data_IF_850371369457
#
_entry.id   IF_850371369457
#
_cell.length_a   1.000
_cell.length_b   1.000
_cell.length_c   1.000
_cell.angle_alpha   90.00
_cell.angle_beta   90.00
_cell.angle_gamma   90.00
#
_symmetry.space_group_name_H-M   'P 1'
#
loop_
_entity.id
_entity.type
_entity.pdbx_description
1 polymer ?
#
# COMPACT_ATOMS: atom_id res chain seq x y z
N UNK A 1 34.26 -2.09 -13.79
CA UNK A 1 32.87 -1.84 -13.55
C UNK A 1 31.87 -1.80 -12.10
N UNK A 2 31.84 -0.59 -12.20
CA UNK A 2 32.01 -0.05 -10.66
C UNK A 2 30.52 -0.75 -10.54
N UNK A 3 30.53 -1.21 -9.09
CA UNK A 3 29.63 -1.70 -8.15
C UNK A 3 28.37 -0.62 -8.65
N UNK A 4 27.21 -1.98 -8.55
CA UNK A 4 25.45 -1.17 -9.09
C UNK A 4 25.45 -0.36 -7.15
N UNK A 5 24.98 1.03 -7.37
CA UNK A 5 24.46 1.99 -6.31
C UNK A 5 23.89 0.91 -4.99
N UNK A 6 24.48 1.04 -3.88
CA UNK A 6 23.75 0.54 -2.68
C UNK A 6 22.15 1.04 -2.69
N UNK A 7 20.98 0.09 -2.59
CA UNK A 7 19.77 0.57 -2.21
C UNK A 7 19.23 0.20 -0.97
N UNK A 8 18.73 0.95 -0.01
CA UNK A 8 18.38 0.92 1.09
C UNK A 8 17.06 1.72 0.94
N UNK A 9 15.99 0.08 1.54
CA UNK A 9 14.46 0.18 1.47
C UNK A 9 13.71 -0.18 2.64
N UNK A 10 12.56 0.05 2.86
CA UNK A 10 12.14 -0.73 4.13
C UNK A 10 10.50 -0.31 4.63
N UNK A 11 9.88 -0.97 5.26
CA UNK A 11 8.30 -0.87 5.79
C UNK A 11 7.93 -0.09 6.68
N UNK A 12 7.60 0.76 6.39
CA UNK A 12 6.66 1.99 7.61
C UNK A 12 5.78 1.56 8.44
N UNK A 13 5.63 0.80 9.81
CA UNK A 13 4.27 0.82 10.54
C UNK A 13 4.14 0.50 11.83
N UNK A 14 3.28 0.88 12.52
CA UNK A 14 3.30 0.47 13.97
C UNK A 14 1.46 -0.69 14.33
N UNK A 15 2.08 -1.95 15.25
CA UNK A 15 3.75 -2.24 15.08
C UNK A 15 4.17 -2.79 13.79
N UNK A 16 5.25 -3.18 13.70
CA UNK A 16 5.80 -3.41 12.52
C UNK A 16 6.64 -4.88 12.54
N UNK A 17 7.04 -5.81 13.74
CA UNK A 17 8.24 -6.39 14.22
C UNK A 17 7.48 -8.01 12.95
N UNK A 18 6.02 -7.77 13.35
CA UNK A 18 5.97 -9.21 12.15
C UNK A 18 5.88 -8.99 10.88
N UNK A 19 6.14 -8.25 10.14
CA UNK A 19 6.40 -8.14 8.63
C UNK A 19 7.07 -8.94 8.56
N UNK A 20 6.44 -9.95 7.61
CA UNK A 20 7.76 -10.83 6.65
C UNK A 20 8.02 -10.00 5.28
N UNK A 21 7.91 -8.86 5.04
CA UNK A 21 8.92 -8.05 3.67
C UNK A 21 9.96 -7.85 3.74
N UNK A 22 10.74 -7.51 5.03
CA UNK A 22 12.32 -7.80 4.73
C UNK A 22 12.86 -9.25 4.15
N UNK A 23 12.41 -10.49 4.93
CA UNK A 23 12.24 -11.53 4.70
C UNK A 23 11.94 -11.71 3.02
N UNK A 24 11.33 -11.34 2.40
CA UNK A 24 10.78 -11.56 0.99
C UNK A 24 11.86 -10.89 0.10
N UNK A 25 11.73 -9.16 0.93
CA UNK A 25 12.75 -8.62 -0.17
C UNK A 25 14.55 -8.76 -0.36
N UNK A 26 14.56 -9.17 0.86
CA UNK A 26 15.96 -9.34 0.90
C UNK A 26 16.46 -10.57 0.35
N UNK A 27 15.39 -11.45 0.39
CA UNK A 27 15.62 -12.93 -0.81
C UNK A 27 15.60 -12.02 -1.76
N UNK A 28 15.07 -11.54 -2.79
CA UNK A 28 14.93 -11.15 -3.97
C UNK A 28 16.00 -10.13 -4.09
N UNK A 29 16.65 -9.59 -3.37
CA UNK A 29 17.92 -8.48 -3.36
C UNK A 29 19.12 -9.83 -3.55
N UNK A 30 18.85 -10.68 -2.57
CA UNK A 30 20.49 -11.78 -2.76
C UNK A 30 20.27 -12.45 -4.09
N UNK A 31 18.78 -12.86 -4.56
CA UNK A 31 18.60 -13.93 -5.80
C UNK A 31 19.28 -13.24 -6.81
N UNK A 32 18.99 -11.88 -7.37
CA UNK A 32 19.10 -11.44 -7.97
C UNK A 32 20.34 -10.41 -8.38
N UNK A 33 21.08 -10.82 -7.46
CA UNK A 33 22.21 -9.44 -7.31
C UNK A 33 22.26 -8.49 -7.08
N UNK A 34 21.39 -8.12 -6.35
CA UNK A 34 21.19 -6.60 -6.62
C UNK A 34 21.60 -5.75 -4.94
N UNK A 35 22.39 -4.72 -4.99
CA UNK A 35 23.39 -4.37 -3.89
C UNK A 35 22.56 -3.35 -2.95
N UNK A 36 22.23 -4.03 -1.64
CA UNK A 36 21.15 -3.24 -0.93
C UNK A 36 20.14 -4.23 0.08
N UNK A 37 19.87 -3.60 0.94
CA UNK A 37 18.75 -3.87 2.02
C UNK A 37 17.36 -3.79 2.33
N UNK A 38 16.68 -4.60 2.61
CA UNK A 38 15.11 -3.87 3.47
C UNK A 38 15.38 -4.03 4.78
N UNK A 39 14.30 -3.04 5.39
CA UNK A 39 14.23 -2.84 6.62
C UNK A 39 12.94 -2.67 7.16
N UNK A 40 12.96 -3.35 8.85
CA UNK A 40 11.49 -2.44 9.56
C UNK A 40 11.86 -1.25 10.17
N UNK A 41 10.65 -0.60 9.98
CA UNK A 41 10.80 0.80 10.32
C UNK A 41 9.74 0.95 11.27
N UNK A 42 9.96 0.93 12.57
CA UNK A 42 8.87 1.02 13.59
C UNK A 42 8.40 2.56 13.72
N UNK A 43 7.84 2.97 13.02
CA UNK A 43 7.09 4.67 12.97
C UNK A 43 5.57 4.51 14.18
N UNK A 44 5.65 5.27 15.16
CA UNK A 44 4.68 5.49 15.85
C UNK A 44 3.80 6.08 15.49
N UNK A 45 2.52 6.00 15.39
CA UNK A 45 1.37 7.01 15.39
C UNK A 45 1.66 8.50 15.89
N UNK A 46 1.44 9.46 14.88
CA UNK A 46 1.75 10.98 15.28
C UNK A 46 3.63 11.32 14.54
N UNK A 47 4.19 10.01 14.60
CA UNK A 47 5.51 10.44 13.97
C UNK A 47 5.55 10.08 12.59
N UNK A 48 5.00 9.61 11.64
CA UNK A 48 5.31 9.53 9.92
C UNK A 48 5.53 10.77 9.69
N UNK A 49 4.91 11.97 10.01
CA UNK A 49 5.59 13.64 9.90
C UNK A 49 6.90 13.70 9.31
N UNK A 50 7.32 13.44 10.53
CA UNK A 50 8.95 13.49 10.86
C UNK A 50 9.37 12.50 9.91
N UNK A 51 9.12 10.80 9.96
CA UNK A 51 10.20 9.85 9.18
C UNK A 51 9.85 9.42 7.89
N UNK A 52 9.07 10.26 7.25
CA UNK A 52 8.82 10.54 5.90
C UNK A 52 9.89 11.07 5.05
N UNK A 53 10.26 12.52 5.60
CA UNK A 53 10.78 13.77 4.66
C UNK A 53 11.60 13.06 5.19
N UNK A 54 12.61 12.25 6.56
CA UNK A 54 13.49 11.60 6.64
C UNK A 54 14.34 10.50 5.75
N UNK A 55 13.47 10.05 5.35
CA UNK A 55 14.02 8.90 4.08
C UNK A 55 14.75 9.55 3.20
N UNK A 56 14.40 10.83 2.58
CA UNK A 56 15.87 11.28 1.88
C UNK A 56 17.10 11.52 2.22
N UNK A 57 17.17 12.06 3.64
CA UNK A 57 18.81 12.34 4.45
C UNK A 57 19.15 11.20 4.59
N UNK A 58 18.58 9.78 4.76
CA UNK A 58 18.38 8.70 5.26
C UNK A 58 19.09 8.04 4.11
N UNK A 59 19.15 8.50 2.62
CA UNK A 59 19.12 7.95 1.77
C UNK A 59 18.73 6.44 1.23
N UNK A 60 17.48 6.53 1.75
CA UNK A 60 16.36 5.56 1.20
C UNK A 60 15.93 6.14 -0.41
N UNK A 61 15.83 4.64 -0.45
CA UNK A 61 15.58 4.48 -1.99
C UNK A 61 13.64 4.64 -2.00
N UNK A 62 12.88 4.58 -1.32
CA UNK A 62 11.70 4.27 -0.58
C UNK A 62 11.34 3.42 0.41
N UNK A 63 10.24 3.59 0.73
CA UNK A 63 9.67 2.46 1.63
C UNK A 63 7.76 2.10 1.48
N UNK A 64 7.90 0.83 1.76
CA UNK A 64 6.62 0.29 1.51
C UNK A 64 5.49 1.14 3.43
N UNK A 65 4.74 1.38 3.22
CA UNK A 65 3.77 1.82 4.08
C UNK A 65 2.65 0.68 4.31
N UNK A 66 2.36 0.62 6.05
CA UNK A 66 1.26 -0.53 6.44
C UNK A 66 0.88 0.33 7.04
N UNK A 67 -0.20 -0.13 8.13
CA UNK A 67 -0.79 -0.44 8.90
C UNK A 67 -0.30 0.73 10.44
N UNK A 68 -0.89 1.75 10.93
CA UNK A 68 -1.91 2.11 10.64
C UNK A 68 -1.42 3.55 9.50
N UNK A 69 -0.83 3.70 8.91
CA UNK A 69 -0.51 5.10 8.21
C UNK A 69 -0.55 5.15 7.16
N UNK A 70 -1.30 3.81 5.77
CA UNK A 70 -1.76 4.15 4.52
C UNK A 70 -2.66 5.49 3.78
N UNK A 71 -3.41 5.91 4.41
CA UNK A 71 -4.33 6.99 4.57
C UNK A 71 -3.76 8.15 5.16
N UNK A 72 -2.76 8.95 6.27
CA UNK A 72 -1.97 9.62 6.76
C UNK A 72 -1.16 10.03 6.05
N UNK A 73 -0.38 9.42 5.56
CA UNK A 73 0.63 9.03 4.44
C UNK A 73 0.71 10.06 3.32
N UNK A 74 -0.92 9.92 2.45
CA UNK A 74 -1.08 10.97 1.24
C UNK A 74 -0.71 12.18 1.34
N UNK A 75 -0.76 12.83 2.24
CA UNK A 75 -0.71 14.11 2.91
C UNK A 75 0.70 14.57 2.76
N UNK A 76 1.77 13.59 3.09
CA UNK A 76 3.28 13.58 3.69
C UNK A 76 4.36 13.70 2.47
N UNK A 77 3.94 13.41 1.25
CA UNK A 77 4.45 13.34 -0.05
C UNK A 77 4.18 14.40 -1.02
N UNK A 78 5.23 14.62 -1.95
CA UNK A 78 5.06 15.53 -2.68
C UNK A 78 4.04 15.10 -4.41
N UNK A 79 3.97 14.05 -4.50
CA UNK A 79 3.11 13.37 -5.40
C UNK A 79 2.55 12.28 -5.25
N UNK A 80 1.16 11.99 -5.66
CA UNK A 80 0.44 10.79 -5.38
C UNK A 80 -0.01 10.57 -6.57
N UNK A 81 0.28 9.31 -6.83
CA UNK A 81 -0.48 8.81 -8.25
C UNK A 81 -1.68 8.93 -8.19
N UNK A 82 -2.54 8.95 -9.54
CA UNK A 82 -4.12 8.42 -9.75
C UNK A 82 -4.87 7.54 -8.79
N UNK A 83 -4.17 6.50 -8.74
CA UNK A 83 -4.92 5.09 -8.44
C UNK A 83 -4.64 5.25 -6.92
N UNK A 84 -3.68 5.60 -6.30
CA UNK A 84 -3.41 6.09 -4.41
C UNK A 84 -4.42 6.85 -4.36
N UNK A 85 -4.65 7.77 -5.18
CA UNK A 85 -5.19 9.51 -4.90
C UNK A 85 -7.05 8.71 -4.55
N UNK A 86 -7.23 8.09 -5.89
CA UNK A 86 -8.96 7.27 -5.69
C UNK A 86 -8.96 6.35 -4.80
N UNK A 87 -8.21 5.70 -4.19
CA UNK A 87 -7.88 4.61 -3.23
C UNK A 87 -8.26 5.40 -2.00
N UNK A 88 -7.64 6.24 -1.50
CA UNK A 88 -7.84 7.43 -0.55
C UNK A 88 -6.53 6.37 0.62
N UNK A 89 -5.54 6.00 0.03
CA UNK A 89 -4.30 5.45 0.59
C UNK A 89 -3.16 5.08 0.04
N UNK A 90 -2.11 5.12 0.38
CA UNK A 90 -1.02 4.19 -0.16
C UNK A 90 -0.20 3.29 0.73
N UNK A 91 0.43 2.31 -0.52
CA UNK A 91 1.43 1.41 0.59
C UNK A 91 2.80 2.04 0.15
N UNK A 92 3.39 2.64 -0.67
CA UNK A 92 4.90 2.18 -1.08
C UNK A 92 4.99 4.28 -1.58
N UNK A 93 6.31 4.21 -1.08
CA UNK A 93 6.84 5.87 -1.37
C UNK A 93 8.25 4.76 -2.58
N UNK A 94 8.42 6.03 -3.71
CA UNK A 94 9.44 6.21 -3.92
C UNK A 94 10.26 7.64 -4.22
N UNK A 95 11.44 7.43 -3.66
CA UNK A 95 12.32 8.92 -3.59
C UNK A 95 12.50 9.09 -5.30
N UNK A 96 12.47 10.10 -5.46
CA UNK A 96 12.83 10.10 -7.22
C UNK A 96 14.22 10.59 -7.45
N UNK A 97 14.55 10.55 -8.97
CA UNK A 97 16.27 11.13 -8.45
C UNK A 97 16.02 12.80 -8.34
N UNK A 98 14.88 13.19 -8.53
CA UNK A 98 15.22 14.87 -8.00
C UNK A 98 14.67 15.21 -6.42
N UNK A 99 14.68 13.92 -5.34
CA UNK A 99 14.78 14.28 -4.37
C UNK A 99 13.09 14.49 -3.78
N UNK A 100 12.10 14.36 -5.35
CA UNK A 100 10.93 14.28 -4.54
C UNK A 100 10.17 12.95 -4.04
N UNK A 101 9.44 12.71 -3.30
CA UNK A 101 8.71 11.88 -3.13
C UNK A 101 7.51 11.44 -3.82
N UNK A 102 7.34 10.40 -4.41
CA UNK A 102 5.93 10.05 -4.69
C UNK A 102 5.46 8.76 -4.36
N UNK A 103 3.80 8.71 -3.97
CA UNK A 103 3.19 8.02 -3.35
C UNK A 103 2.45 7.12 -4.21
N UNK A 104 2.43 5.62 -4.52
CA UNK A 104 1.03 4.78 -5.19
C UNK A 104 0.65 3.85 -4.11
N UNK A 105 -0.10 3.09 -4.61
CA UNK A 105 -0.85 1.92 -4.09
C UNK A 105 -0.89 0.28 -5.00
N UNK A 106 0.05 -0.32 -4.54
CA UNK A 106 -0.49 -1.44 -5.40
C UNK A 106 -1.22 -2.53 -4.88
N UNK A 107 -2.00 -2.51 -3.68
CA UNK A 107 -2.47 -3.36 -3.09
C UNK A 107 -3.78 -3.71 -4.05
N UNK A 108 -4.19 -3.11 -4.59
CA UNK A 108 -5.23 -3.54 -5.24
C UNK A 108 -4.99 -4.22 -6.48
N UNK A 109 -4.03 -3.99 -7.44
CA UNK A 109 -3.57 -4.33 -8.07
C UNK A 109 -3.32 -6.30 -7.55
N UNK A 110 -2.31 -6.16 -6.57
CA UNK A 110 -2.03 -7.53 -6.28
C UNK A 110 -2.71 -8.33 -5.86
N UNK A 111 -4.23 -7.94 -4.75
CA UNK A 111 -5.09 -8.47 -4.83
C UNK A 111 -5.85 -9.03 -5.98
N UNK A 112 -6.27 -8.56 -6.93
CA UNK A 112 -6.75 -8.70 -7.85
C UNK A 112 -6.27 -10.06 -8.69
N UNK A 113 -4.62 -9.75 -8.66
CA UNK A 113 -4.20 -10.27 -9.40
C UNK A 113 -3.76 -12.08 -8.32
N UNK A 114 -3.88 -11.53 -7.61
CA UNK A 114 -4.16 -12.98 -6.32
C UNK A 114 -5.52 -13.88 -6.57
N UNK A 115 -6.36 -13.30 -6.82
CA UNK A 115 -7.66 -13.94 -7.19
C UNK A 115 -7.50 -14.48 -8.04
N UNK A 116 -7.11 -14.43 -9.41
CA UNK A 116 -7.16 -14.61 -11.11
C UNK A 116 -6.05 -15.27 -10.96
N UNK A 117 -5.08 -15.94 -10.30
CA UNK A 117 -4.29 -16.34 -10.36
C UNK A 117 -4.78 -17.99 -9.73
N UNK A 118 -5.65 -17.62 -8.61
CA UNK A 118 -6.62 -18.80 -7.94
C UNK A 118 -7.56 -19.31 -8.53
N UNK A 119 -8.11 -18.33 -9.26
CA UNK A 119 -9.54 -18.92 -10.22
C UNK A 119 -9.74 -17.92 -11.21
N UNK A 120 -8.99 -18.26 -12.25
CA UNK A 120 -9.02 -17.93 -13.60
C UNK A 120 -10.08 -16.98 -13.91
N UNK A 121 -11.35 -17.68 -14.30
CA UNK A 121 -12.79 -17.40 -14.10
C UNK A 121 -13.36 -16.07 -13.77
N UNK A 122 -12.47 -16.24 -12.32
CA UNK A 122 -13.54 -15.50 -11.50
C UNK A 122 -13.82 -13.79 -11.79
N UNK A 123 -14.92 -13.45 -11.44
CA UNK A 123 -15.56 -12.66 -12.05
C UNK A 123 -15.96 -11.45 -10.98
N UNK A 124 -15.99 -9.89 -11.08
CA UNK A 124 -16.31 -9.30 -10.16
C UNK A 124 -17.64 -8.81 -9.95
N UNK A 125 -18.63 -9.27 -11.37
CA UNK A 125 -20.02 -8.79 -11.51
C UNK A 125 -20.00 -10.13 -11.50
N UNK A 126 -20.22 -11.26 -11.20
CA UNK A 126 -21.01 -12.43 -10.93
C UNK A 126 -22.03 -12.43 -9.92
N UNK A 127 -21.70 -11.76 -8.96
CA UNK A 127 -22.76 -11.47 -7.56
C UNK A 127 -22.67 -10.85 -6.31
N UNK A 128 -22.86 -10.72 -5.68
CA UNK A 128 -22.69 -9.60 -4.40
C UNK A 128 -21.50 -10.27 -3.72
N UNK A 129 -20.70 -8.74 -3.29
CA UNK A 129 -19.28 -9.38 -2.85
C UNK A 129 -19.21 -8.44 -1.48
N UNK A 130 -18.75 -9.77 -0.61
CA UNK A 130 -18.59 -9.25 0.92
C UNK A 130 -16.94 -8.65 1.33
N UNK A 131 -17.16 -7.55 1.46
CA UNK A 131 -15.66 -7.00 2.42
C UNK A 131 -15.57 -7.12 3.57
N UNK A 132 -15.04 -8.01 4.38
CA UNK A 132 -14.69 -7.76 6.18
C UNK A 132 -13.88 -6.86 6.36
N UNK A 133 -14.01 -5.38 7.07
CA UNK A 133 -13.24 -4.67 7.54
C UNK A 133 -13.29 -3.23 6.38
N UNK A 134 -12.77 -2.57 6.85
CA UNK A 134 -12.81 -0.91 6.35
C UNK A 134 -11.61 0.10 6.37
N UNK A 135 -10.27 -0.55 6.66
CA UNK A 135 -8.89 0.30 6.97
C UNK A 135 -8.69 0.15 5.55
N UNK A 136 -7.20 0.69 5.22
CA UNK A 136 -6.55 1.25 4.21
C UNK A 136 -6.46 0.16 3.20
N UNK A 137 -6.51 -1.36 3.76
CA UNK A 137 -6.18 -2.25 2.69
C UNK A 137 -7.71 -2.36 2.18
N UNK A 138 -8.72 -2.31 2.69
CA UNK A 138 -10.28 -2.80 2.20
C UNK A 138 -10.34 -1.11 1.07
N UNK A 139 -9.77 -0.42 1.69
CA UNK A 139 -10.15 0.77 0.21
C UNK A 139 -9.38 0.67 -0.78
N UNK A 140 -7.91 -0.32 -0.88
CA UNK A 140 -7.35 -0.82 -2.30
C UNK A 140 -8.73 -1.86 -2.83
N UNK A 141 -8.95 -3.08 -2.17
CA UNK A 141 -9.70 -4.21 -2.54
C UNK A 141 -11.13 -3.40 -3.08
N UNK A 142 -11.38 -2.44 -2.06
CA UNK A 142 -13.25 -1.93 -3.01
C UNK A 142 -13.02 -1.00 -3.98
N UNK A 143 -11.99 -0.39 -4.03
CA UNK A 143 -12.07 0.22 -5.20
C UNK A 143 -11.43 -0.61 -6.78
N UNK A 144 -10.77 -1.60 -6.41
CA UNK A 144 -10.19 -2.58 -7.25
C UNK A 144 -11.34 -3.14 -7.70
N UNK A 145 -12.18 -4.08 -7.04
CA UNK A 145 -13.90 -4.54 -7.00
C UNK A 145 -14.43 -3.65 -8.03
N UNK A 146 -14.85 -2.52 -7.88
CA UNK A 146 -15.50 -1.64 -8.63
C UNK A 146 -14.96 -1.49 -10.15
N UNK A 147 -13.69 -0.83 -9.84
CA UNK A 147 -13.11 -0.84 -11.46
C UNK A 147 -13.00 -1.84 -12.85
N UNK A 148 -13.23 -3.22 -11.53
CA UNK A 148 -13.89 -4.34 -12.46
C UNK A 148 -15.20 -4.58 -12.77
N UNK A 149 -15.57 -3.78 -12.27
CA UNK A 149 -17.67 -3.87 -12.63
C UNK A 149 -18.17 -4.84 -11.74
N UNK A 150 -18.10 -5.00 -10.10
CA UNK A 150 -18.84 -5.31 -9.22
C UNK A 150 -20.08 -4.77 -9.13
N UNK A 151 -21.21 -5.09 -8.86
CA UNK A 151 -22.64 -4.56 -9.44
C UNK A 151 -23.48 -4.05 -7.60
N UNK A 152 -22.45 -4.79 -6.52
CA UNK A 152 -22.16 -5.03 -5.36
C UNK A 152 -21.66 -5.57 -4.06
N UNK A 153 -21.39 -3.99 -3.29
CA UNK A 153 -20.31 -4.79 -2.45
C UNK A 153 -20.78 -4.00 -1.27
N UNK A 154 -20.79 -5.75 -0.55
CA UNK A 154 -21.09 -5.60 0.91
C UNK A 154 -20.23 -5.16 1.71
N UNK A 155 -20.29 -3.94 2.58
CA UNK A 155 -19.55 -3.76 3.55
C UNK A 155 -19.64 -3.96 5.05
N UNK A 156 -18.92 -4.79 5.74
CA UNK A 156 -18.82 -5.52 6.85
C UNK A 156 -17.70 -4.99 8.06
N UNK A 157 -17.94 -4.32 9.08
CA UNK A 157 -16.82 -3.49 10.01
C UNK A 157 -17.61 -3.52 11.31
N UNK A 158 -16.11 -3.90 12.41
CA UNK A 158 -17.00 -3.88 14.01
C UNK A 158 -17.51 -2.54 14.27
N UNK A 159 -17.01 -1.54 13.12
CA UNK A 159 -16.94 0.17 14.02
C UNK A 159 -18.16 0.30 12.69
N UNK A 160 -19.58 0.36 12.79
CA UNK A 160 -20.13 0.67 11.64
C UNK A 160 -20.50 1.74 10.77
N UNK A 161 -19.92 3.07 11.79
CA UNK A 161 -19.55 4.13 11.07
C UNK A 161 -18.52 4.23 10.38
N UNK A 162 -17.48 3.39 10.46
CA UNK A 162 -16.46 3.55 9.16
C UNK A 162 -16.75 2.67 8.03
N UNK A 163 -17.69 1.71 8.03
CA UNK A 163 -18.06 0.94 6.89
C UNK A 163 -19.10 2.23 6.18
N UNK A 164 -20.26 2.76 7.05
CA UNK A 164 -20.88 4.12 6.02
C UNK A 164 -20.03 5.22 5.50
N UNK A 165 -18.78 5.39 6.34
CA UNK A 165 -18.02 6.64 5.93
C UNK A 165 -17.36 6.19 4.53
N UNK A 166 -17.46 4.98 4.30
CA UNK A 166 -16.49 4.09 3.44
C UNK A 166 -17.15 3.84 2.05
N UNK A 167 -18.64 3.47 2.37
CA UNK A 167 -19.85 3.44 1.66
C UNK A 167 -19.77 4.75 1.13
N UNK A 168 -19.74 5.57 1.92
CA UNK A 168 -20.70 7.12 0.89
C UNK A 168 -19.00 7.49 0.23
N UNK A 169 -18.05 7.25 0.39
CA UNK A 169 -16.73 7.64 -0.19
C UNK A 169 -16.38 6.86 -1.40
N UNK A 170 -16.78 5.88 -1.68
CA UNK A 170 -16.42 5.50 -2.70
C UNK A 170 -17.88 5.29 -4.23
N UNK A 171 -19.25 5.91 -3.65
CA UNK A 171 -20.39 5.80 -3.76
C UNK A 171 -21.03 4.31 -3.72
N UNK A 172 -22.22 4.60 -4.18
CA UNK A 172 -22.77 3.27 -4.41
C UNK A 172 -23.10 3.09 -5.96
N UNK A 173 -22.54 1.81 -5.97
CA UNK A 173 -22.58 1.01 -7.05
C UNK A 173 -23.74 1.24 -7.58
#
# INVERSE_FOLDING_TARGET
MSSPPFGLAGIIGWPVAHSRSPSLHNYWLQKYGLNGVYVQLPVAPGMLAIAIPGLKALGFRGCNITLPHKVDALQLVDEVDATAKRMGAMNTIVVQPDGSLKGYNNDGYGYIQSLLDAQPDWRADAGPIAVLGCGGAARAVVHSLADRGAKEIRLLNRTNAKAQALATEFGSP
#
